data_IF_118505476258
#
_entry.id   IF_118505476258
#
_cell.length_a   1.000
_cell.length_b   1.000
_cell.length_c   1.000
_cell.angle_alpha   90.00
_cell.angle_beta   90.00
_cell.angle_gamma   90.00
#
_symmetry.space_group_name_H-M   'P 1'
#
loop_
_entity.id
_entity.type
_entity.pdbx_description
1 polymer ?
#
# COMPACT_ATOMS: atom_id res chain seq x y z
N UNK A 1 20.80 -16.90 -7.71
CA UNK A 1 19.76 -17.32 -8.01
C UNK A 1 19.46 -16.88 -9.65
N UNK A 2 18.90 -17.48 -10.67
CA UNK A 2 18.46 -16.53 -11.86
C UNK A 2 17.03 -15.67 -11.23
N UNK A 3 16.58 -14.72 -12.34
CA UNK A 3 15.68 -14.13 -11.98
C UNK A 3 14.36 -15.13 -12.04
N UNK A 4 13.37 -14.70 -12.32
CA UNK A 4 12.15 -16.04 -12.05
C UNK A 4 11.61 -15.52 -13.76
N UNK A 5 11.11 -16.26 -14.45
CA UNK A 5 10.64 -16.07 -15.87
C UNK A 5 9.63 -14.95 -15.90
N UNK A 6 9.11 -14.22 -15.12
CA UNK A 6 7.79 -13.11 -15.02
C UNK A 6 8.30 -12.01 -14.47
N UNK A 7 9.22 -12.03 -13.91
CA UNK A 7 10.33 -10.41 -13.54
C UNK A 7 10.59 -9.95 -14.86
N UNK A 8 9.87 -8.20 -15.07
CA UNK A 8 9.89 -7.07 -15.50
C UNK A 8 11.14 -6.31 -15.01
N UNK A 9 12.22 -6.04 -15.76
CA UNK A 9 12.87 -4.97 -14.92
C UNK A 9 12.97 -3.36 -15.91
N UNK A 10 12.54 -3.83 -17.01
CA UNK A 10 12.54 -2.77 -17.85
C UNK A 10 11.24 -2.71 -18.80
N UNK A 11 10.34 -3.30 -18.98
CA UNK A 11 9.27 -2.87 -20.06
C UNK A 11 8.39 -3.93 -19.38
N UNK A 12 6.78 -3.18 -19.41
CA UNK A 12 5.58 -3.72 -19.54
C UNK A 12 5.35 -5.32 -20.13
N UNK A 13 4.44 -6.05 -20.13
CA UNK A 13 4.25 -7.60 -20.74
C UNK A 13 2.63 -7.47 -20.46
N UNK A 14 2.18 -8.13 -22.17
CA UNK A 14 0.76 -8.27 -22.37
C UNK A 14 0.70 -9.82 -21.93
N UNK A 15 1.13 -10.21 -20.80
CA UNK A 15 0.97 -11.41 -20.52
C UNK A 15 0.52 -11.78 -18.65
N UNK A 16 1.01 -12.39 -17.64
CA UNK A 16 0.56 -12.68 -16.60
C UNK A 16 0.48 -11.33 -15.78
N UNK A 17 1.00 -10.23 -16.44
CA UNK A 17 1.20 -8.75 -15.80
C UNK A 17 -0.53 -8.67 -16.11
N UNK A 18 -0.42 -8.13 -17.12
CA UNK A 18 -1.98 -7.84 -17.66
C UNK A 18 -3.13 -8.42 -16.89
N UNK A 19 -3.21 -10.02 -16.70
CA UNK A 19 -4.08 -10.54 -16.07
C UNK A 19 -4.11 -9.79 -14.34
N UNK A 20 -2.55 -9.71 -13.57
CA UNK A 20 -2.39 -9.74 -12.43
C UNK A 20 -3.10 -7.89 -12.29
N UNK A 21 -2.74 -7.21 -13.17
CA UNK A 21 -3.02 -5.85 -12.88
C UNK A 21 -4.95 -5.70 -13.14
N UNK A 22 -5.27 -6.60 -14.00
CA UNK A 22 -6.54 -6.05 -14.27
C UNK A 22 -7.95 -7.33 -13.20
N UNK A 23 -7.12 -8.13 -13.04
CA UNK A 23 -7.81 -8.85 -11.60
C UNK A 23 -7.70 -7.63 -10.34
N UNK A 24 -6.81 -6.98 -10.00
CA UNK A 24 -6.28 -6.32 -9.36
C UNK A 24 -7.42 -5.10 -8.83
N UNK A 25 -7.15 -3.78 -10.32
CA UNK A 25 -8.22 -3.31 -10.80
C UNK A 25 -9.47 -3.60 -10.70
N UNK A 26 -10.03 -4.37 -11.28
CA UNK A 26 -11.69 -5.35 -10.80
C UNK A 26 -12.07 -5.43 -9.33
N UNK A 27 -10.89 -6.08 -8.50
CA UNK A 27 -11.02 -6.20 -7.08
C UNK A 27 -11.06 -4.33 -6.32
N UNK A 28 -10.48 -3.44 -6.67
CA UNK A 28 -10.27 -2.53 -5.79
C UNK A 28 -11.30 -1.49 -6.78
N UNK A 29 -11.83 -1.32 -7.66
CA UNK A 29 -13.49 -0.73 -8.24
C UNK A 29 -14.22 -1.48 -8.00
N UNK A 30 -14.47 -2.76 -7.83
CA UNK A 30 -15.44 -3.27 -6.86
C UNK A 30 -15.37 -2.71 -5.32
N UNK A 31 -15.04 -2.12 -4.77
CA UNK A 31 -14.67 -1.98 -3.69
C UNK A 31 -15.00 -0.57 -3.36
N UNK A 32 -14.67 0.64 -3.94
CA UNK A 32 -15.38 1.42 -4.84
C UNK A 32 -16.71 1.82 -4.94
N UNK A 33 -17.19 0.66 -6.25
CA UNK A 33 -18.94 1.20 -6.27
C UNK A 33 -19.26 0.46 -4.86
N UNK A 34 -18.68 -1.14 -3.79
CA UNK A 34 -19.49 -1.05 -2.53
C UNK A 34 -19.66 0.26 -1.89
N UNK A 35 -18.72 1.20 -1.69
CA UNK A 35 -18.47 2.52 -1.07
C UNK A 35 -19.58 3.33 -1.29
N UNK A 36 -20.30 3.78 -2.94
CA UNK A 36 -20.94 4.28 -3.32
C UNK A 36 -22.12 3.69 -3.10
N UNK A 37 -22.54 2.36 -3.14
CA UNK A 37 -24.54 2.02 -2.69
C UNK A 37 -24.61 1.58 -1.35
N UNK A 38 -23.43 1.75 -0.29
CA UNK A 38 -23.09 1.45 1.17
C UNK A 38 -23.67 2.68 1.90
N UNK A 39 -25.45 3.12 1.95
CA UNK A 39 -26.03 4.24 2.47
C UNK A 39 -25.79 3.66 3.89
N UNK A 40 -24.52 4.95 4.82
CA UNK A 40 -24.15 5.32 6.16
C UNK A 40 -24.27 6.59 6.40
N UNK A 41 -24.23 6.86 7.52
CA UNK A 41 -23.88 8.23 8.15
C UNK A 41 -22.37 8.82 7.05
N UNK A 42 -21.63 7.98 7.27
CA UNK A 42 -20.26 8.07 6.85
C UNK A 42 -20.25 8.63 5.50
N UNK A 43 -21.42 8.03 4.35
CA UNK A 43 -21.44 8.79 3.06
C UNK A 43 -21.77 10.41 2.85
N UNK A 44 -22.17 10.71 4.17
CA UNK A 44 -22.76 12.31 3.99
C UNK A 44 -21.76 13.42 4.88
N UNK A 45 -20.78 12.12 5.63
CA UNK A 45 -19.21 13.10 5.89
C UNK A 45 -18.97 14.07 5.66
N UNK A 46 -18.11 14.89 6.20
CA UNK A 46 -16.85 16.06 5.77
C UNK A 46 -15.64 14.52 5.12
N UNK A 47 -15.15 15.03 4.56
CA UNK A 47 -13.79 14.48 3.83
C UNK A 47 -14.86 12.43 3.41
N UNK A 48 -15.69 12.44 3.36
CA UNK A 48 -16.72 11.15 2.54
C UNK A 48 -15.64 9.95 3.40
N UNK A 49 -15.65 8.64 2.80
CA UNK A 49 -14.73 7.41 3.20
C UNK A 49 -13.42 7.82 2.96
N UNK A 50 -12.85 9.06 2.32
CA UNK A 50 -11.38 9.33 2.38
C UNK A 50 -11.30 10.10 3.67
N UNK A 51 -11.49 9.73 4.55
CA UNK A 51 -11.00 10.39 6.13
C UNK A 51 -10.52 8.81 6.81
N UNK A 52 -10.75 7.85 5.69
CA UNK A 52 -9.83 6.63 6.33
C UNK A 52 -8.51 6.11 5.59
N UNK A 53 -7.91 5.95 6.10
CA UNK A 53 -6.25 5.66 5.65
C UNK A 53 -6.49 4.43 4.65
N UNK A 54 -7.31 3.17 5.09
CA UNK A 54 -7.54 2.57 3.96
C UNK A 54 -7.96 2.94 2.43
N UNK A 55 -9.19 3.74 2.78
CA UNK A 55 -9.89 4.36 1.49
C UNK A 55 -8.59 5.10 0.83
N UNK A 56 -7.50 6.10 1.45
CA UNK A 56 -6.38 6.99 0.49
C UNK A 56 -5.44 5.78 0.23
N UNK A 57 -5.03 4.56 0.73
CA UNK A 57 -4.29 3.42 -0.29
C UNK A 57 -4.65 2.80 -1.21
N UNK A 58 -6.00 2.30 -1.06
CA UNK A 58 -6.86 1.81 -1.78
C UNK A 58 -6.90 2.64 -3.38
N UNK A 59 -6.95 4.14 -3.05
CA UNK A 59 -6.79 4.60 -4.62
C UNK A 59 -5.50 4.63 -4.76
N UNK A 60 -4.49 4.41 -3.85
CA UNK A 60 -3.29 4.45 -4.11
C UNK A 60 -3.29 3.68 -5.21
N UNK A 61 -3.63 2.32 -4.60
CA UNK A 61 -4.00 0.88 -5.24
C UNK A 61 -4.14 0.83 -6.53
N UNK A 62 -5.46 1.25 -6.54
CA UNK A 62 -6.53 1.53 -7.72
C UNK A 62 -5.43 1.93 -9.14
N UNK A 63 -4.57 3.80 -8.52
CA UNK A 63 -4.10 4.31 -9.73
C UNK A 63 -3.03 3.67 -10.23
N UNK A 64 -2.02 2.55 -9.19
CA UNK A 64 -0.83 1.80 -9.63
C UNK A 64 -1.67 0.73 -10.54
N UNK A 65 -2.63 0.25 -10.09
CA UNK A 65 -3.12 -0.83 -11.13
C UNK A 65 -3.49 0.00 -12.39
N UNK A 66 -4.24 0.72 -12.57
CA UNK A 66 -4.91 1.29 -13.60
C UNK A 66 -3.82 1.64 -14.04
N UNK A 67 -2.65 2.43 -14.27
CA UNK A 67 -1.82 2.78 -14.60
C UNK A 67 -0.67 1.35 -15.30
N UNK A 68 -0.64 0.37 -14.72
CA UNK A 68 -0.40 -1.43 -15.09
C UNK A 68 -0.81 -1.43 -15.98
N UNK A 69 -2.69 -1.49 -16.12
CA UNK A 69 -3.34 -2.20 -17.41
C UNK A 69 -2.90 -1.11 -18.80
N UNK A 70 -2.94 -0.02 -18.37
CA UNK A 70 -2.23 1.14 -19.39
C UNK A 70 -1.12 0.90 -19.84
N UNK A 71 -0.42 0.57 -19.13
CA UNK A 71 1.48 0.34 -19.80
C UNK A 71 1.53 -0.93 -20.22
N UNK A 72 0.50 -2.38 -19.53
CA UNK A 72 0.60 -3.56 -20.06
C UNK A 72 -0.47 -3.46 -21.74
N UNK A 73 -1.21 -2.78 -21.59
CA UNK A 73 -2.13 -2.78 -23.13
C UNK A 73 -1.76 -1.87 -23.93
N UNK A 74 -0.60 -0.66 -23.71
CA UNK A 74 0.18 0.07 -24.95
C UNK A 74 1.60 -0.46 -24.56
N UNK A 75 2.57 -1.02 -23.89
CA UNK A 75 3.58 -1.37 -23.80
C UNK A 75 4.70 0.41 -23.19
N UNK A 76 3.79 0.58 -23.10
CA UNK A 76 4.60 2.00 -22.68
C UNK A 76 5.34 2.37 -21.50
N UNK A 77 6.86 2.93 -21.94
CA UNK A 77 7.27 2.36 -20.38
C UNK A 77 7.13 3.69 -19.36
N UNK A 78 7.03 5.11 -19.92
CA UNK A 78 6.28 6.19 -19.28
C UNK A 78 5.72 5.55 -18.00
N UNK A 79 4.19 4.92 -18.75
CA UNK A 79 3.05 4.26 -17.73
C UNK A 79 3.40 3.50 -16.63
N UNK A 80 4.69 2.49 -17.26
CA UNK A 80 4.89 1.24 -16.27
C UNK A 80 6.12 2.04 -15.81
N UNK A 81 6.74 3.00 -15.50
CA UNK A 81 7.52 4.06 -14.70
C UNK A 81 7.10 4.10 -13.58
N UNK A 82 5.57 5.15 -13.94
CA UNK A 82 4.50 5.93 -13.28
C UNK A 82 3.95 4.59 -12.07
N UNK A 83 3.87 3.57 -12.77
CA UNK A 83 3.21 2.61 -11.88
C UNK A 83 4.11 2.19 -10.75
N UNK A 84 5.25 1.76 -11.36
CA UNK A 84 5.87 1.30 -10.10
C UNK A 84 6.33 2.79 -9.20
N UNK A 85 6.19 4.38 -9.18
CA UNK A 85 6.51 5.40 -8.83
C UNK A 85 5.37 5.26 -7.52
N UNK A 86 4.38 4.89 -8.01
CA UNK A 86 3.06 4.78 -6.89
C UNK A 86 3.09 3.65 -6.11
N UNK A 87 3.46 2.51 -6.58
CA UNK A 87 3.72 1.16 -5.87
C UNK A 87 4.66 1.22 -5.02
N UNK A 88 5.52 1.99 -5.20
CA UNK A 88 7.22 2.04 -4.02
C UNK A 88 6.20 2.36 -2.94
N UNK A 89 5.78 3.78 -2.72
CA UNK A 89 4.96 4.01 -1.29
C UNK A 89 3.55 3.37 -1.42
N UNK A 90 2.38 2.44 -2.13
CA UNK A 90 1.04 2.27 -1.87
C UNK A 90 1.76 0.80 -0.94
N UNK A 91 2.38 -0.13 -1.71
CA UNK A 91 2.67 -1.27 -1.14
C UNK A 91 2.95 -1.42 -0.14
N UNK A 92 4.27 -0.66 0.79
CA UNK A 92 4.23 -0.41 2.00
C UNK A 92 3.10 -0.40 3.10
N UNK A 93 2.51 0.71 2.49
CA UNK A 93 1.54 1.64 2.99
C UNK A 93 0.62 0.01 3.40
N UNK A 94 -0.07 -0.36 2.77
CA UNK A 94 -1.19 -0.95 2.42
C UNK A 94 -0.93 -2.46 3.05
N UNK A 95 0.16 -3.38 3.20
CA UNK A 95 0.82 -4.12 4.39
C UNK A 95 0.81 -3.49 5.43
N UNK A 96 1.22 -2.35 5.63
CA UNK A 96 1.10 -1.94 7.28
C UNK A 96 -0.24 -1.92 7.05
N UNK A 97 -1.38 -1.56 6.92
CA UNK A 97 -2.96 -1.36 6.47
C UNK A 97 -3.71 -2.54 7.17
N UNK A 98 -2.69 -3.58 6.23
CA UNK A 98 -3.59 -4.74 5.98
C UNK A 98 -3.02 -5.20 7.85
N UNK A 99 -1.43 -5.21 8.44
CA UNK A 99 -1.51 -5.74 9.53
C UNK A 99 -1.98 -5.12 10.35
N UNK A 100 -2.18 -3.48 10.83
CA UNK A 100 -3.00 -3.15 11.58
C UNK A 100 -4.20 -2.93 11.68
N UNK A 101 -4.52 -3.33 10.77
CA UNK A 101 -6.26 -3.57 10.86
C UNK A 101 -6.54 -5.07 11.46
N UNK A 102 -5.93 -6.10 10.82
CA UNK A 102 -6.26 -7.16 11.40
C UNK A 102 -5.76 -7.74 12.26
N UNK A 103 -4.80 -7.19 13.00
CA UNK A 103 -4.18 -7.27 14.07
C UNK A 103 -4.93 -6.13 15.43
N UNK A 104 -5.54 -5.13 15.21
CA UNK A 104 -6.43 -4.68 15.97
C UNK A 104 -7.95 -5.26 16.11
N UNK A 105 -8.31 -5.60 14.82
CA UNK A 105 -9.94 -6.23 14.88
C UNK A 105 -9.87 -7.75 15.42
N UNK A 106 -8.39 -8.28 15.78
CA UNK A 106 -8.34 -9.44 16.68
C UNK A 106 -8.48 -8.98 17.84
N UNK A 107 -7.51 -8.55 18.80
CA UNK A 107 -7.62 -7.88 19.84
C UNK A 107 -8.75 -7.12 20.38
N UNK A 108 -9.46 -6.17 19.99
CA UNK A 108 -11.10 -5.56 20.02
C UNK A 108 -11.26 -4.89 18.42
N UNK A 109 -12.17 -5.53 17.96
CA UNK A 109 -12.60 -4.68 16.99
C UNK A 109 -13.35 -3.36 17.34
N UNK A 110 -13.96 -3.01 18.18
CA UNK A 110 -14.67 -1.39 18.48
C UNK A 110 -13.59 -0.36 18.72
N UNK A 111 -12.34 -0.85 18.45
CA UNK A 111 -11.28 -0.08 17.77
C UNK A 111 -11.31 0.98 16.88
N UNK A 112 -11.82 -0.31 15.92
CA UNK A 112 -11.78 0.52 14.73
C UNK A 112 -13.28 0.52 14.02
N UNK A 113 -13.59 0.22 14.18
CA UNK A 113 -15.39 0.17 13.70
C UNK A 113 -16.40 0.58 14.86
N UNK A 114 -16.44 1.42 14.58
CA UNK A 114 -17.85 2.03 15.30
C UNK A 114 -19.11 1.45 15.62
N UNK A 115 -19.59 1.39 16.57
CA UNK A 115 -20.79 0.67 17.47
C UNK A 115 -21.98 0.56 16.03
N UNK A 116 -22.82 -0.47 15.49
CA UNK A 116 -23.52 -0.41 14.45
C UNK A 116 -23.47 -0.40 13.33
N UNK A 117 -22.15 -0.38 12.93
CA UNK A 117 -21.43 -0.74 11.78
C UNK A 117 -20.64 -1.98 11.20
N UNK A 118 -22.01 -3.23 10.50
CA UNK A 118 -21.05 -4.18 10.33
C UNK A 118 -20.50 -4.09 8.46
N UNK A 119 -19.48 -4.45 8.54
CA UNK A 119 -19.09 -4.90 7.29
C UNK A 119 -18.79 -6.36 7.28
N UNK A 120 -19.50 -6.65 5.53
CA UNK A 120 -19.81 -8.37 5.25
C UNK A 120 -17.84 -8.33 5.09
N UNK A 121 -18.15 -9.81 5.04
CA UNK A 121 -16.19 -10.31 5.36
C UNK A 121 -15.85 -9.78 3.88
N UNK A 122 -16.27 -10.09 2.71
CA UNK A 122 -16.06 -9.81 1.21
C UNK A 122 -15.31 -8.32 0.42
N UNK A 123 -16.33 -7.24 1.10
CA UNK A 123 -15.71 -5.94 1.74
C UNK A 123 -14.61 -5.90 2.36
N UNK A 124 -14.66 -6.32 3.53
CA UNK A 124 -13.65 -6.27 4.79
C UNK A 124 -12.38 -6.87 4.35
N UNK A 125 -12.21 -7.76 3.59
CA UNK A 125 -10.60 -8.51 2.51
C UNK A 125 -10.39 -7.80 1.44
N UNK A 126 -11.68 -6.83 0.88
CA UNK A 126 -11.20 -6.41 -0.10
C UNK A 126 -11.05 -5.01 -0.24
N UNK A 127 -10.99 -4.26 1.09
CA UNK A 127 -10.36 -3.61 1.81
C UNK A 127 -9.16 -3.11 2.66
N UNK A 128 -8.82 -4.59 3.70
CA UNK A 128 -7.81 -4.22 3.70
C UNK A 128 -7.04 -5.58 3.99
N UNK A 129 -6.96 -6.60 2.64
CA UNK A 129 -6.19 -7.76 2.49
C UNK A 129 -5.56 -7.18 0.97
N UNK A 130 -6.66 -7.20 0.00
CA UNK A 130 -6.60 -7.29 -1.36
C UNK A 130 -5.74 -6.49 -1.66
N UNK A 131 -5.85 -5.34 -1.50
CA UNK A 131 -4.32 -4.33 -1.80
C UNK A 131 -3.44 -4.51 -1.68
N UNK A 132 -2.99 -5.10 -0.17
CA UNK A 132 -1.40 -5.49 0.58
C UNK A 132 -1.31 -6.67 -0.80
N UNK A 133 -2.17 -7.53 -0.86
CA UNK A 133 -1.67 -9.05 -1.47
C UNK A 133 -1.24 -8.84 -3.21
N UNK A 134 -2.32 -7.71 -4.09
CA UNK A 134 -1.72 -7.72 -5.21
C UNK A 134 -0.68 -6.96 -5.31
N UNK A 135 -0.48 -5.67 -4.45
CA UNK A 135 0.43 -5.26 -5.06
C UNK A 135 1.85 -5.51 -4.33
N UNK A 136 1.83 -6.17 -3.60
CA UNK A 136 2.98 -7.54 -2.88
C UNK A 136 3.81 -8.62 -4.40
N UNK A 137 2.13 -8.87 -4.91
CA UNK A 137 2.38 -9.68 -5.62
C UNK A 137 3.21 -9.06 -7.41
N UNK A 138 2.75 -8.19 -7.21
CA UNK A 138 3.29 -7.15 -8.51
C UNK A 138 4.90 -7.07 -8.51
N UNK A 139 5.36 -6.57 -7.22
CA UNK A 139 6.45 -5.74 -6.64
C UNK A 139 7.28 -7.13 -7.15
N UNK A 140 7.31 -8.12 -5.98
CA UNK A 140 7.72 -9.75 -6.17
C UNK A 140 8.03 -9.93 -7.18
N UNK A 141 7.00 -10.12 -8.34
CA UNK A 141 6.89 -10.95 -9.52
C UNK A 141 6.93 -10.33 -10.97
N UNK A 142 6.49 -8.81 -10.90
CA UNK A 142 6.92 -8.10 -12.16
C UNK A 142 7.08 -6.86 -12.09
N UNK A 143 7.58 -6.42 -11.18
CA UNK A 143 7.99 -5.11 -10.66
C UNK A 143 9.86 -4.87 -10.72
N UNK A 144 10.54 -3.99 -10.75
CA UNK A 144 12.18 -4.13 -10.93
C UNK A 144 12.38 -3.35 -9.53
N UNK A 145 13.33 -3.54 -9.21
CA UNK A 145 13.71 -3.66 -7.43
C UNK A 145 13.78 -2.23 -7.01
N UNK A 146 13.28 -1.94 -5.86
CA UNK A 146 13.12 -0.58 -5.44
C UNK A 146 15.07 -0.29 -5.05
N UNK A 147 15.12 1.20 -5.71
CA UNK A 147 16.31 1.35 -5.52
C UNK A 147 16.22 2.78 -4.35
N UNK A 148 15.29 2.78 -3.52
CA UNK A 148 15.40 4.16 -2.76
C UNK A 148 15.72 3.97 -1.18
N UNK A 149 16.14 4.73 -0.85
CA UNK A 149 16.89 4.31 0.63
C UNK A 149 15.97 4.34 1.58
N UNK A 150 15.85 3.80 2.75
CA UNK A 150 15.10 3.79 3.90
C UNK A 150 15.30 4.67 4.73
N UNK A 151 16.11 5.73 4.51
CA UNK A 151 15.79 7.04 5.15
C UNK A 151 14.72 7.80 4.42
N UNK A 152 14.66 8.22 3.12
CA UNK A 152 13.67 8.58 1.72
C UNK A 152 12.29 8.39 2.73
N UNK A 153 12.12 6.93 2.55
CA UNK A 153 11.10 5.93 2.85
C UNK A 153 10.67 6.78 4.26
N UNK A 154 11.39 6.93 4.99
CA UNK A 154 11.03 7.46 6.41
C UNK A 154 10.68 8.76 6.58
N UNK A 155 11.13 9.29 5.84
CA UNK A 155 11.03 11.12 5.62
C UNK A 155 9.65 11.41 4.67
N UNK A 156 9.47 10.44 3.79
CA UNK A 156 7.94 10.45 2.71
C UNK A 156 6.52 9.99 3.72
N UNK A 157 7.29 8.97 4.50
CA UNK A 157 6.39 8.03 5.24
C UNK A 157 6.03 9.00 6.34
N UNK A 158 6.79 10.00 7.00
CA UNK A 158 6.49 10.89 8.69
C UNK A 158 5.48 12.22 7.94
N UNK A 159 6.12 12.33 6.16
CA UNK A 159 4.92 13.68 5.66
C UNK A 159 3.54 13.44 5.37
N UNK A 160 3.55 12.08 4.99
CA UNK A 160 2.22 11.53 4.57
C UNK A 160 1.38 11.09 6.08
N UNK A 161 2.26 10.07 7.01
CA UNK A 161 1.20 10.11 8.30
C UNK A 161 0.77 11.60 9.46
N UNK A 162 1.87 12.88 9.10
CA UNK A 162 1.19 14.03 9.52
C UNK A 162 0.48 15.00 8.56
N UNK A 163 0.66 14.87 7.34
CA UNK A 163 -0.70 15.20 6.16
C UNK A 163 -2.13 14.56 6.76
N UNK A 164 -1.74 13.10 7.41
CA UNK A 164 -3.10 12.73 7.51
C UNK A 164 -3.90 12.46 8.48
N UNK A 165 -2.75 12.65 9.71
CA UNK A 165 -3.15 13.31 10.97
C UNK A 165 -3.94 14.69 10.79
N UNK A 166 -3.21 15.70 10.41
CA UNK A 166 -3.98 17.03 10.14
C UNK A 166 -5.36 16.85 9.22
N UNK A 167 -5.53 15.84 8.12
CA UNK A 167 -6.90 15.50 7.67
C UNK A 167 -8.15 14.98 8.33
N UNK A 168 -7.18 14.34 9.05
CA UNK A 168 -8.51 13.32 10.31
C UNK A 168 -9.13 14.69 11.37
N UNK A 169 -8.15 15.25 11.86
CA UNK A 169 -8.24 16.71 12.82
C UNK A 169 -9.12 17.72 11.97
N UNK A 170 -9.22 17.65 11.20
CA UNK A 170 -9.78 18.37 10.02
C UNK A 170 -11.23 18.09 9.47
N UNK A 171 -11.36 16.80 9.60
CA UNK A 171 -12.73 15.78 9.26
C UNK A 171 -13.32 16.15 10.67
N UNK A 172 -12.72 15.33 11.93
CA UNK A 172 -13.18 16.01 13.23
C UNK A 172 -13.83 16.90 13.81
N UNK A 173 -13.17 18.04 13.57
CA UNK A 173 -13.70 19.53 13.55
C UNK A 173 -14.92 19.64 12.76
N UNK A 174 -15.20 18.81 11.48
CA UNK A 174 -16.26 19.23 10.80
C UNK A 174 -17.59 18.38 11.12
N UNK A 175 -17.71 16.70 11.60
CA UNK A 175 -17.91 15.91 11.91
C UNK A 175 -18.17 15.88 13.47
N UNK A 176 -17.29 16.04 14.24
CA UNK A 176 -17.46 15.89 15.98
C UNK A 176 -17.32 14.15 16.26
N UNK A 177 -16.62 13.47 15.49
CA UNK A 177 -16.36 12.24 15.73
C UNK A 177 -15.12 11.73 15.08
N UNK A 178 -13.67 11.01 14.92
CA UNK A 178 -13.08 10.65 14.84
C UNK A 178 -13.95 9.15 13.84
N UNK A 179 -12.74 9.20 12.63
CA UNK A 179 -13.27 7.58 11.61
C UNK A 179 -12.84 6.30 12.38
N UNK A 180 -11.55 6.40 13.37
CA UNK A 180 -11.57 5.36 13.93
C UNK A 180 -12.01 5.42 15.75
N UNK A 181 -12.64 4.90 16.77
CA UNK A 181 -12.64 4.95 17.72
C UNK A 181 -11.71 4.98 18.29
N UNK A 182 -10.79 4.19 18.14
CA UNK A 182 -9.08 4.32 18.97
C UNK A 182 -8.85 5.84 18.85
N UNK A 183 -8.99 7.00 18.27
CA UNK A 183 -8.40 8.14 18.47
C UNK A 183 -9.33 9.17 19.32
N UNK A 184 -10.31 8.67 19.72
CA UNK A 184 -11.11 9.64 20.62
C UNK A 184 -10.65 8.77 22.12
N UNK A 185 -9.53 7.82 22.01
CA UNK A 185 -9.41 6.79 23.44
C UNK A 185 -7.84 7.85 23.57
N UNK A 186 -7.19 8.38 22.90
CA UNK A 186 -5.89 8.97 23.06
C UNK A 186 -5.56 10.05 23.35
N UNK A 187 -4.86 10.33 23.92
CA UNK A 187 -4.24 12.07 24.07
C UNK A 187 -3.61 12.24 22.80
N UNK A 188 -3.40 13.89 22.30
CA UNK A 188 -2.88 14.42 21.22
C UNK A 188 -1.60 13.96 21.48
N UNK A 189 -0.50 13.78 22.47
CA UNK A 189 0.57 13.25 22.40
C UNK A 189 0.50 11.64 21.99
N UNK A 190 -0.12 10.73 22.32
CA UNK A 190 -0.26 9.43 21.86
C UNK A 190 -0.68 9.51 20.50
N UNK A 191 -1.35 10.46 20.12
CA UNK A 191 -1.23 10.32 18.36
C UNK A 191 -0.28 10.61 17.65
N UNK A 192 0.38 11.75 18.19
CA UNK A 192 1.74 11.80 17.53
C UNK A 192 2.86 10.83 18.13
N UNK A 193 2.73 10.27 18.85
CA UNK A 193 3.52 9.15 18.73
C UNK A 193 2.88 7.86 17.77
N UNK A 194 1.48 7.78 17.95
CA UNK A 194 1.02 6.34 16.89
C UNK A 194 1.18 6.80 15.44
N UNK A 195 1.09 8.13 14.99
CA UNK A 195 1.51 8.65 13.64
C UNK A 195 3.18 8.44 13.47
N UNK A 196 3.63 8.69 14.42
CA UNK A 196 5.54 8.70 14.44
C UNK A 196 5.63 7.18 14.25
N UNK A 197 4.99 6.26 15.39
CA UNK A 197 5.54 5.11 14.85
C UNK A 197 4.95 4.16 13.61
N UNK A 198 3.93 4.59 13.26
CA UNK A 198 3.32 4.21 12.03
C UNK A 198 4.20 4.76 10.63
N UNK A 199 4.39 6.13 10.96
CA UNK A 199 6.09 5.91 9.87
C UNK A 199 6.90 5.10 10.23
N UNK A 200 7.43 4.62 10.74
CA UNK A 200 8.32 4.05 11.08
C UNK A 200 7.97 2.32 10.76
N UNK A 201 6.80 1.99 10.98
CA UNK A 201 6.18 0.51 10.81
C UNK A 201 6.35 0.50 8.84
N UNK A 202 5.80 1.82 8.25
CA UNK A 202 5.94 1.93 6.84
C UNK A 202 7.36 1.37 6.02
N UNK A 203 8.38 2.14 6.88
CA UNK A 203 9.75 2.26 6.56
C UNK A 203 10.07 0.64 7.02
N UNK A 204 10.09 -0.40 7.75
CA UNK A 204 10.32 -1.60 7.88
C UNK A 204 9.32 -2.62 7.10
N UNK A 205 8.71 -2.55 6.75
CA UNK A 205 7.79 -2.83 5.64
C UNK A 205 8.15 -3.01 4.50
N UNK A 206 8.93 -1.64 3.97
CA UNK A 206 9.58 -1.46 2.97
C UNK A 206 10.76 -2.26 2.40
N UNK A 207 11.52 -2.38 4.41
CA UNK A 207 12.71 -2.76 4.11
C UNK A 207 12.50 -4.23 3.82
N UNK A 208 11.29 -5.01 4.47
CA UNK A 208 11.37 -6.41 4.64
C UNK A 208 10.88 -6.86 3.37
N UNK A 209 9.71 -6.15 2.80
CA UNK A 209 9.61 -6.28 1.40
C UNK A 209 10.81 -6.00 0.31
N UNK A 210 11.83 -5.63 0.39
CA UNK A 210 13.37 -5.61 -0.57
C UNK A 210 13.84 -6.67 0.27
N UNK A 211 13.88 -6.96 1.12
CA UNK A 211 14.50 -8.21 1.54
C UNK A 211 14.05 -9.38 0.80
N UNK A 212 12.56 -9.54 1.23
CA UNK A 212 11.56 -10.51 0.49
C UNK A 212 11.89 -10.81 -1.26
N UNK A 213 11.94 -9.22 -1.94
CA UNK A 213 12.36 -9.79 -3.17
C UNK A 213 13.80 -10.28 -3.70
N UNK A 214 14.90 -9.45 -2.65
CA UNK A 214 16.19 -9.92 -3.16
C UNK A 214 16.08 -11.60 -2.53
N UNK A 215 15.43 -12.00 -1.61
CA UNK A 215 15.60 -13.61 -2.32
C UNK A 215 14.79 -14.33 -2.97
N UNK A 216 13.57 -13.99 -3.54
CA UNK A 216 13.04 -14.18 -4.64
C UNK A 216 13.53 -14.21 -5.74
N UNK A 217 14.13 -13.10 -5.90
CA UNK A 217 14.57 -12.83 -7.38
C UNK A 217 16.10 -12.68 -7.55
N UNK A 218 16.79 -13.17 -6.41
CA UNK A 218 18.22 -13.49 -6.62
C UNK A 218 19.01 -12.13 -6.32
N UNK A 219 18.58 -11.47 -6.76
CA UNK A 219 19.63 -9.39 -6.85
C UNK A 219 20.39 -9.42 -5.74
N UNK A 220 20.57 -10.33 -4.63
CA UNK A 220 21.81 -10.05 -3.81
C UNK A 220 22.91 -10.59 -4.47
N UNK A 221 22.98 -12.00 -4.99
CA UNK A 221 23.72 -12.37 -5.86
C UNK A 221 24.56 -11.82 -6.70
N UNK A 222 23.57 -10.97 -7.81
CA UNK A 222 24.13 -10.58 -8.67
C UNK A 222 25.02 -9.43 -8.28
N UNK A 223 24.31 -8.47 -7.22
CA UNK A 223 25.49 -7.62 -6.52
C UNK A 223 26.27 -8.11 -6.31
N UNK A 224 26.74 -8.78 -5.37
CA UNK A 224 27.55 -9.12 -4.78
C UNK A 224 29.10 -9.90 -5.84
N UNK A 225 28.53 -10.45 -6.95
CA UNK A 225 29.05 -10.68 -8.30
C UNK A 225 29.83 -9.38 -9.01
N UNK A 226 28.86 -8.89 -9.04
CA UNK A 226 29.37 -7.20 -9.33
C UNK A 226 30.37 -6.44 -8.79
N UNK A 227 30.06 -6.64 -7.46
CA UNK A 227 30.79 -6.26 -6.54
C UNK A 227 32.63 -7.18 -6.00
N UNK A 228 32.68 -8.29 -6.81
CA UNK A 228 34.00 -8.69 -6.76
C UNK A 228 35.10 -8.22 -7.38
N UNK A 229 36.39 -8.10 -7.12
CA UNK A 229 37.16 -6.95 -7.29
C UNK A 229 37.75 -7.95 -8.31
N UNK A 230 38.02 -7.67 -9.71
CA UNK A 230 38.31 -8.25 -10.97
C UNK A 230 40.07 -9.16 -10.38
N UNK A 231 40.08 -10.43 -10.59
CA UNK A 231 41.14 -11.13 -10.17
C UNK A 231 42.15 -10.98 -11.42
N UNK A 232 43.04 -9.73 -10.50
CA UNK A 232 44.21 -9.26 -11.59
C UNK A 232 44.53 -10.87 -11.82
N UNK A 233 44.58 -11.17 -13.72
CA UNK A 233 45.44 -12.42 -14.21
C UNK A 233 46.92 -11.84 -14.19
N UNK A 234 47.97 -12.79 -13.29
CA UNK A 234 49.23 -12.77 -13.14
C UNK A 234 49.76 -13.53 -14.41
#
# INVERSE_FOLDING_TARGET
MAAHPLQRLTSPSRSVSLLLHVLGLASFSYNFHFLTVWETPLSVSYGWHFQFLTIIGLTASLIAFALGVLADLTLSHALFQAKNAVAVLATPLEVVISILYWGIRFIDPNLLIADGFVLDMLPDMGFHLAPAVFLTLDLILLSPPWTIPAYTIMAISTVIAFAYWYWVELCFSHNGWYPYPLFELLSTEQRVLLFTFSAGLVTVSSSCLKWVYARVNGYQAAQKEAHKPLKKVQ
#
